data_IF_128438169950
#
_entry.id   IF_128438169950
#
_cell.length_a   1.000
_cell.length_b   1.000
_cell.length_c   1.000
_cell.angle_alpha   90.00
_cell.angle_beta   90.00
_cell.angle_gamma   90.00
#
_symmetry.space_group_name_H-M   'P 1'
#
loop_
_entity.id
_entity.type
_entity.pdbx_description
1 polymer ?
#
# COMPACT_ATOMS: atom_id res chain seq x y z
N UNK A 1 24.39 4.85 0.86
CA UNK A 1 24.19 3.86 0.32
C UNK A 1 22.28 4.33 0.30
N UNK A 2 21.56 4.49 1.42
CA UNK A 2 20.08 4.44 1.26
C UNK A 2 19.59 5.42 -0.26
N UNK A 3 20.26 6.58 -0.87
CA UNK A 3 20.30 7.29 -1.66
C UNK A 3 20.31 6.93 -2.93
N UNK A 4 21.43 5.72 -2.99
CA UNK A 4 21.89 5.24 -4.41
C UNK A 4 20.95 4.09 -4.59
N UNK A 5 20.56 3.23 -3.60
CA UNK A 5 19.32 2.68 -3.57
C UNK A 5 18.23 2.55 -4.17
N UNK A 6 17.45 4.09 -3.66
CA UNK A 6 16.20 4.64 -4.00
C UNK A 6 16.71 5.18 -5.83
N UNK A 7 17.84 5.66 -5.94
CA UNK A 7 18.06 6.06 -7.41
C UNK A 7 17.71 5.17 -8.21
N UNK A 8 18.46 3.49 -8.12
CA UNK A 8 18.27 2.23 -8.28
C UNK A 8 16.88 1.77 -8.76
N UNK A 9 16.18 2.28 -7.60
CA UNK A 9 14.90 2.27 -7.91
C UNK A 9 13.72 3.36 -8.76
N UNK A 10 14.22 4.02 -9.21
CA UNK A 10 13.66 4.98 -9.91
C UNK A 10 13.12 6.30 -9.31
N UNK A 11 13.45 6.31 -7.43
CA UNK A 11 12.94 7.32 -6.76
C UNK A 11 13.92 8.35 -6.54
N UNK A 12 13.81 9.54 -7.33
CA UNK A 12 14.55 10.66 -7.59
C UNK A 12 13.58 11.75 -6.15
N UNK A 13 14.69 11.72 -5.17
CA UNK A 13 14.73 12.26 -3.87
C UNK A 13 15.08 13.89 -4.31
N UNK A 14 15.76 14.20 -4.82
CA UNK A 14 15.73 15.81 -5.91
C UNK A 14 14.12 16.87 -6.15
N UNK A 15 13.16 15.54 -6.18
CA UNK A 15 12.17 16.21 -6.57
C UNK A 15 11.07 16.95 -5.19
N UNK A 16 11.71 16.27 -4.46
CA UNK A 16 11.52 16.50 -3.21
C UNK A 16 11.59 17.93 -2.96
N UNK A 17 10.96 18.78 -2.30
CA UNK A 17 11.17 20.00 -1.56
C UNK A 17 12.24 19.93 -0.73
N UNK A 18 13.22 20.69 -0.64
CA UNK A 18 14.24 21.23 0.50
C UNK A 18 13.33 21.31 1.58
N UNK A 19 14.54 20.87 2.78
CA UNK A 19 14.08 20.30 4.27
C UNK A 19 13.13 19.50 4.80
N UNK A 20 12.72 20.04 5.82
CA UNK A 20 11.44 19.02 6.98
C UNK A 20 10.26 19.83 6.40
N UNK A 21 9.88 20.92 6.20
CA UNK A 21 8.84 21.71 6.36
C UNK A 21 7.87 20.70 4.99
N UNK A 22 6.74 20.24 4.93
CA UNK A 22 5.68 19.67 4.15
C UNK A 22 5.50 20.55 3.01
N UNK A 23 4.86 20.32 1.54
CA UNK A 23 4.75 21.58 0.74
C UNK A 23 3.54 21.98 1.05
N UNK A 24 2.65 23.09 1.05
CA UNK A 24 1.49 23.34 1.56
C UNK A 24 0.46 22.97 0.47
N UNK A 25 0.67 22.80 -0.58
CA UNK A 25 -0.01 22.79 -1.88
C UNK A 25 -0.59 21.31 -2.29
N UNK A 26 0.79 20.38 -2.29
CA UNK A 26 0.58 18.79 -2.44
C UNK A 26 0.34 17.97 -1.01
N UNK A 27 0.79 18.34 0.06
CA UNK A 27 1.27 17.65 1.14
C UNK A 27 2.41 16.96 0.88
N UNK A 28 2.96 17.26 0.17
CA UNK A 28 4.52 16.15 0.03
C UNK A 28 5.15 16.37 1.04
N UNK A 29 5.99 15.43 1.54
CA UNK A 29 6.99 15.54 3.24
C UNK A 29 8.29 16.84 1.81
N UNK A 30 8.77 16.96 2.92
CA UNK A 30 10.20 17.47 3.12
C UNK A 30 11.09 16.17 2.84
N UNK A 31 12.28 16.82 2.22
CA UNK A 31 13.34 15.51 1.79
C UNK A 31 13.92 15.27 3.01
N UNK A 32 14.37 15.90 4.21
CA UNK A 32 14.63 15.65 5.17
C UNK A 32 13.59 14.44 6.14
N UNK A 33 12.80 14.75 6.20
CA UNK A 33 11.73 14.18 6.95
C UNK A 33 11.01 12.42 6.31
N UNK A 34 11.49 12.62 4.58
CA UNK A 34 10.63 11.37 4.04
C UNK A 34 12.61 10.41 4.60
N UNK A 35 13.98 11.08 4.30
CA UNK A 35 15.21 9.99 4.97
C UNK A 35 14.84 9.62 6.06
N UNK A 36 14.38 10.86 7.19
CA UNK A 36 14.57 10.39 8.86
C UNK A 36 13.40 9.17 8.63
N UNK A 37 11.78 9.23 7.79
CA UNK A 37 10.98 8.07 7.91
C UNK A 37 11.24 6.92 7.41
N UNK A 38 12.13 7.03 6.06
CA UNK A 38 12.90 6.09 5.32
C UNK A 38 13.97 5.17 6.61
N UNK A 39 14.86 6.07 6.96
CA UNK A 39 15.79 5.25 7.86
C UNK A 39 15.29 5.10 8.78
N UNK A 40 14.18 5.52 9.34
CA UNK A 40 13.30 4.88 11.03
C UNK A 40 12.52 3.26 10.55
N UNK A 41 12.31 3.49 9.08
CA UNK A 41 11.59 2.41 8.61
C UNK A 41 12.50 1.04 8.58
N UNK A 42 13.21 1.71 7.92
CA UNK A 42 14.38 -0.05 7.82
C UNK A 42 15.30 -0.43 8.89
N UNK A 43 15.34 0.46 10.14
CA UNK A 43 15.49 -0.07 11.30
C UNK A 43 14.30 -0.49 11.89
N UNK A 44 13.49 -0.92 11.65
CA UNK A 44 12.04 -1.28 12.52
C UNK A 44 12.29 -2.75 11.52
N UNK A 45 11.48 -3.43 12.56
CA UNK A 45 11.41 -4.87 12.30
C UNK A 45 9.47 -5.16 11.51
N UNK A 46 9.58 -5.31 10.20
CA UNK A 46 8.11 -5.03 9.72
C UNK A 46 7.15 -6.57 10.58
N UNK A 47 6.45 -6.77 11.60
CA UNK A 47 5.57 -7.52 11.98
C UNK A 47 4.48 -7.99 10.91
N UNK A 48 4.97 -9.16 10.84
CA UNK A 48 3.94 -9.70 10.12
C UNK A 48 2.31 -8.97 10.28
N UNK A 49 1.65 -8.23 8.90
CA UNK A 49 0.48 -7.42 9.49
C UNK A 49 -0.46 -8.73 9.29
N UNK A 50 -0.69 -9.81 8.32
CA UNK A 50 -1.58 -10.63 8.44
C UNK A 50 -0.95 -11.48 7.18
N UNK A 51 -0.73 -13.05 7.70
CA UNK A 51 -0.59 -13.45 6.12
C UNK A 51 -2.41 -14.14 5.97
N UNK A 52 -1.85 -14.18 4.62
CA UNK A 52 -2.91 -14.97 3.73
C UNK A 52 -3.36 -16.53 3.94
N UNK A 53 -4.20 -16.50 4.70
CA UNK A 53 -4.55 -17.93 4.58
C UNK A 53 -6.18 -18.27 4.27
N UNK A 54 -6.17 -19.15 3.40
CA UNK A 54 -7.26 -20.04 3.29
C UNK A 54 -7.89 -20.37 4.19
N UNK A 55 -8.87 -20.02 4.47
CA UNK A 55 -10.24 -20.05 5.39
C UNK A 55 -10.53 -21.53 5.37
N UNK A 56 -10.43 -22.10 6.77
CA UNK A 56 -11.08 -23.54 6.43
C UNK A 56 -12.72 -23.73 7.11
N UNK A 57 -12.74 -22.38 7.28
CA UNK A 57 -14.69 -22.17 7.54
C UNK A 57 -15.41 -22.14 6.20
N UNK A 58 -16.04 -23.37 5.63
CA UNK A 58 -17.11 -23.10 4.39
C UNK A 58 -18.19 -21.75 4.56
N UNK A 59 -18.23 -21.20 5.67
CA UNK A 59 -18.87 -20.26 5.40
C UNK A 59 -18.17 -18.42 5.62
N UNK A 60 -16.60 -18.70 4.89
CA UNK A 60 -15.93 -17.56 4.76
C UNK A 60 -15.38 -18.39 3.21
N UNK A 61 -15.96 -19.27 2.26
CA UNK A 61 -15.53 -19.56 1.06
C UNK A 61 -16.91 -18.34 0.56
N UNK A 62 -15.55 -17.42 -0.03
CA UNK A 62 -16.38 -16.51 -1.05
C UNK A 62 -16.54 -17.32 -2.21
N UNK A 63 -16.65 -18.44 -2.42
CA UNK A 63 -17.29 -19.37 -3.76
C UNK A 63 -18.53 -19.92 -3.32
N UNK A 64 -18.86 -19.31 -2.38
CA UNK A 64 -20.38 -19.50 -2.53
C UNK A 64 -21.42 -18.67 -3.60
N UNK A 65 -22.20 -19.26 -4.46
CA UNK A 65 -22.70 -18.31 -5.31
C UNK A 65 -23.63 -16.96 -5.06
N UNK A 66 -23.37 -16.06 -5.63
CA UNK A 66 -23.35 -14.90 -4.96
C UNK A 66 -25.36 -15.06 -4.65
N UNK A 67 -26.07 -14.64 -3.20
CA UNK A 67 -27.12 -14.90 -3.14
C UNK A 67 -28.07 -14.18 -4.23
N UNK A 68 -28.74 -15.01 -4.87
CA UNK A 68 -29.72 -14.13 -5.81
C UNK A 68 -30.88 -13.09 -5.63
N UNK A 69 -30.69 -12.67 -4.36
CA UNK A 69 -31.52 -11.57 -3.38
C UNK A 69 -31.85 -10.39 -4.58
N UNK A 70 -30.85 -10.25 -5.69
CA UNK A 70 -31.48 -9.02 -6.67
C UNK A 70 -31.08 -9.59 -7.67
N UNK A 71 -31.89 -9.56 -8.58
CA UNK A 71 -32.11 -10.50 -10.16
C UNK A 71 -31.47 -10.14 -11.04
N UNK A 72 -30.50 -8.31 -11.08
CA UNK A 72 -29.37 -8.24 -11.50
C UNK A 72 -28.13 -9.01 -11.36
N UNK A 73 -27.69 -9.72 -10.24
CA UNK A 73 -26.74 -10.29 -10.15
C UNK A 73 -26.40 -11.14 -11.36
N UNK A 74 -28.39 -12.10 -11.42
CA UNK A 74 -27.69 -13.19 -12.65
C UNK A 74 -27.41 -12.69 -13.77
N UNK A 75 -27.87 -11.87 -14.42
CA UNK A 75 -27.83 -10.83 -15.93
C UNK A 75 -26.46 -10.61 -16.07
N UNK A 76 -25.48 -9.99 -14.88
CA UNK A 76 -24.19 -9.95 -15.06
C UNK A 76 -23.47 -11.03 -14.99
N UNK A 77 -23.99 -12.14 -15.14
CA UNK A 77 -22.57 -13.12 -14.38
C UNK A 77 -23.00 -14.00 -15.97
N UNK A 78 -24.23 -13.74 -17.03
CA UNK A 78 -24.35 -14.83 -18.05
C UNK A 78 -24.36 -13.83 -19.43
N UNK A 79 -23.09 -13.08 -19.41
CA UNK A 79 -22.59 -12.55 -20.31
C UNK A 79 -21.04 -12.65 -20.62
#
# INVERSE_FOLDING_TARGET
MIRARLALLGIDLDQLPPGSAADPETGAPGRDTALASLRSFMRTTVLPLAGYRFGQDPRLAQQVAPPALYPSIMTAWNR
#
